data_IF_111792690543
#
_entry.id   IF_111792690543
#
_cell.length_a   1.000
_cell.length_b   1.000
_cell.length_c   1.000
_cell.angle_alpha   90.00
_cell.angle_beta   90.00
_cell.angle_gamma   90.00
#
_symmetry.space_group_name_H-M   'P 1'
#
loop_
_entity.id
_entity.type
_entity.pdbx_description
1 polymer ?
#
# COMPACT_ATOMS: atom_id res chain seq x y z
N UNK A 1 -10.62 3.65 -26.81
CA UNK A 1 -11.25 4.96 -25.49
C UNK A 1 -12.37 4.91 -24.84
N UNK A 2 -11.78 4.40 -23.36
CA UNK A 2 -12.74 4.03 -22.50
C UNK A 2 -12.81 5.48 -21.60
N UNK A 3 -14.64 6.10 -22.45
CA UNK A 3 -14.84 7.15 -21.67
C UNK A 3 -15.55 7.20 -20.30
N UNK A 4 -15.35 8.00 -19.34
CA UNK A 4 -16.14 7.96 -18.39
C UNK A 4 -17.53 7.96 -18.26
N UNK A 5 -17.98 6.80 -18.18
CA UNK A 5 -19.58 6.76 -18.32
C UNK A 5 -20.51 6.83 -17.53
N UNK A 6 -19.89 6.66 -16.32
CA UNK A 6 -20.53 6.19 -14.87
C UNK A 6 -20.54 7.63 -13.84
N UNK A 7 -21.23 8.25 -12.79
CA UNK A 7 -21.20 8.87 -11.76
C UNK A 7 -21.79 8.57 -10.60
N UNK A 8 -21.14 7.80 -9.86
CA UNK A 8 -21.94 7.52 -8.45
C UNK A 8 -21.80 8.88 -7.29
N UNK A 9 -22.88 9.58 -6.58
CA UNK A 9 -22.54 10.65 -5.59
C UNK A 9 -22.55 9.47 -4.16
N UNK A 10 -21.53 10.07 -3.28
CA UNK A 10 -20.91 9.73 -1.81
C UNK A 10 -21.05 10.69 -1.09
N UNK A 11 -21.64 10.45 -0.11
CA UNK A 11 -21.99 11.61 1.12
C UNK A 11 -21.09 10.37 2.20
N UNK A 12 -20.79 11.31 3.30
CA UNK A 12 -20.02 11.39 4.77
C UNK A 12 -20.58 9.58 5.20
N UNK A 13 -21.65 9.37 4.94
CA UNK A 13 -21.70 7.79 5.64
C UNK A 13 -21.22 6.89 4.88
N UNK A 14 -20.53 6.79 3.76
CA UNK A 14 -19.50 5.70 3.48
C UNK A 14 -18.26 5.31 4.20
N UNK A 15 -17.79 6.82 4.94
CA UNK A 15 -17.08 6.56 5.94
C UNK A 15 -17.31 5.49 6.75
N UNK A 16 -18.38 5.15 7.29
CA UNK A 16 -18.89 4.42 8.27
C UNK A 16 -19.13 3.04 7.77
N UNK A 17 -19.62 3.19 6.42
CA UNK A 17 -19.83 1.53 5.83
C UNK A 17 -18.82 0.71 5.60
N UNK A 18 -18.74 -0.38 6.12
CA UNK A 18 -18.30 -1.38 5.68
C UNK A 18 -17.92 -1.90 4.25
N UNK A 19 -18.85 -1.63 3.34
CA UNK A 19 -19.35 -1.88 1.80
C UNK A 19 -18.44 -0.79 1.28
N UNK A 20 -17.38 0.06 1.42
CA UNK A 20 -16.35 1.28 0.79
C UNK A 20 -15.09 0.81 1.33
N UNK A 21 -14.15 0.23 0.18
CA UNK A 21 -12.55 0.54 1.04
C UNK A 21 -11.96 1.72 0.23
N UNK A 22 -11.35 2.33 0.70
CA UNK A 22 -10.53 3.56 -0.18
C UNK A 22 -8.95 3.24 -0.41
N UNK A 23 -8.41 3.24 -1.42
CA UNK A 23 -7.02 3.44 -1.80
C UNK A 23 -6.35 4.86 -2.64
N UNK A 24 -5.25 4.76 -2.52
CA UNK A 24 -4.41 6.26 -3.32
C UNK A 24 -3.34 5.20 -4.36
N UNK A 25 -3.51 4.47 -5.72
CA UNK A 25 -2.55 4.33 -6.42
C UNK A 25 -2.07 5.21 -7.13
N UNK A 26 -1.92 6.66 -6.83
CA UNK A 26 -1.19 7.33 -6.90
C UNK A 26 -1.12 8.94 -6.05
N UNK A 27 -0.08 9.20 -6.28
CA UNK A 27 -0.57 10.81 -5.64
C UNK A 27 -1.22 11.38 -6.06
N UNK A 28 -2.34 12.02 -5.29
CA UNK A 28 -3.09 12.82 -5.19
C UNK A 28 -4.33 12.03 -6.50
N UNK A 29 -4.17 10.98 -6.65
CA UNK A 29 -5.83 10.17 -7.13
C UNK A 29 -5.92 9.03 -5.99
N UNK A 30 -7.42 8.93 -5.68
CA UNK A 30 -8.72 8.59 -4.47
C UNK A 30 -9.14 7.43 -5.53
N UNK A 31 -9.07 6.24 -5.35
CA UNK A 31 -10.42 5.38 -5.78
C UNK A 31 -10.99 4.67 -4.74
N UNK A 32 -11.76 4.63 -4.73
CA UNK A 32 -12.96 3.56 -4.20
C UNK A 32 -13.58 2.72 -4.58
N UNK A 33 -13.47 1.53 -3.89
CA UNK A 33 -14.04 0.04 -4.08
C UNK A 33 -15.41 -0.07 -3.44
N UNK A 34 -16.24 -0.73 -4.25
CA UNK A 34 -17.52 -1.36 -3.53
C UNK A 34 -18.27 -2.23 -4.30
N UNK A 35 -18.29 -3.56 -3.69
CA UNK A 35 -19.22 -4.71 -4.90
C UNK A 35 -18.07 -5.61 -5.89
N UNK A 36 -16.74 -5.02 -5.49
CA UNK A 36 -15.56 -5.38 -6.91
C UNK A 36 -15.46 -4.20 -7.92
N UNK A 37 -16.09 -3.12 -7.71
CA UNK A 37 -16.11 -2.12 -8.83
C UNK A 37 -15.41 -0.86 -7.84
N UNK A 38 -14.69 -0.39 -9.07
CA UNK A 38 -14.05 0.59 -8.53
C UNK A 38 -14.10 2.10 -9.67
N UNK A 39 -13.76 2.93 -8.41
CA UNK A 39 -14.74 4.18 -8.84
C UNK A 39 -13.22 5.24 -8.44
N UNK A 40 -13.08 6.18 -9.54
CA UNK A 40 -12.20 7.54 -9.49
C UNK A 40 -12.37 8.79 -8.48
N UNK A 41 -12.39 8.87 -7.75
CA UNK A 41 -12.89 9.55 -6.21
C UNK A 41 -12.55 10.96 -7.32
N UNK A 42 -13.68 12.09 -7.61
CA UNK A 42 -13.29 13.45 -7.87
C UNK A 42 -14.25 14.45 -7.00
N UNK A 43 -13.81 15.24 -6.33
CA UNK A 43 -14.04 16.49 -5.76
C UNK A 43 -15.04 17.55 -6.62
N UNK A 44 -14.71 17.56 -7.76
CA UNK A 44 -15.39 18.40 -8.66
C UNK A 44 -15.51 17.84 -10.26
N UNK A 45 -16.71 18.02 -10.45
CA UNK A 45 -17.02 18.03 -11.87
C UNK A 45 -17.88 18.50 -12.77
N UNK A 46 -17.21 19.19 -13.38
CA UNK A 46 -17.63 20.38 -13.87
C UNK A 46 -17.45 20.29 -15.63
N UNK A 47 -17.69 20.85 -16.78
CA UNK A 47 -17.19 20.97 -17.70
C UNK A 47 -15.76 21.57 -18.10
N UNK A 48 -15.56 22.56 -17.25
CA UNK A 48 -13.88 23.18 -17.20
C UNK A 48 -13.18 21.81 -16.76
N UNK A 49 -13.52 21.08 -15.90
CA UNK A 49 -12.54 20.10 -14.75
C UNK A 49 -12.92 18.83 -16.05
N UNK A 50 -13.65 18.67 -16.49
CA UNK A 50 -14.08 16.82 -17.01
C UNK A 50 -12.75 16.24 -17.93
N UNK A 51 -12.47 17.13 -18.21
CA UNK A 51 -11.45 17.02 -19.43
C UNK A 51 -10.34 16.45 -18.45
N UNK A 52 -9.74 16.93 -17.05
CA UNK A 52 -8.47 16.40 -16.63
C UNK A 52 -9.03 15.23 -15.50
N UNK A 53 -10.36 15.36 -15.26
CA UNK A 53 -10.95 13.77 -15.03
C UNK A 53 -10.52 12.83 -15.83
N UNK A 54 -11.04 13.09 -17.20
CA UNK A 54 -10.78 11.81 -18.12
C UNK A 54 -9.20 11.16 -18.59
N UNK A 55 -8.17 12.56 -18.21
CA UNK A 55 -7.09 12.34 -17.80
C UNK A 55 -6.54 11.34 -17.44
N UNK A 56 -7.31 11.35 -15.83
CA UNK A 56 -6.66 11.07 -14.52
C UNK A 56 -7.22 9.26 -14.86
N UNK A 57 -8.61 9.25 -15.41
CA UNK A 57 -9.05 8.14 -15.69
C UNK A 57 -8.12 7.21 -16.55
N UNK A 58 -7.83 7.40 -17.72
CA UNK A 58 -6.86 6.76 -18.35
C UNK A 58 -5.87 6.50 -18.08
N UNK A 59 -5.31 7.02 -17.26
CA UNK A 59 -3.70 7.61 -16.51
C UNK A 59 -3.87 5.89 -15.49
N UNK A 60 -4.74 5.83 -14.37
CA UNK A 60 -5.46 4.63 -14.06
C UNK A 60 -5.34 3.63 -14.14
N UNK A 61 -6.22 4.05 -15.79
CA UNK A 61 -6.95 2.66 -16.20
C UNK A 61 -5.59 1.97 -17.09
N UNK A 62 -4.18 3.05 -17.59
CA UNK A 62 -3.49 2.41 -18.74
C UNK A 62 -1.98 2.19 -18.05
N UNK A 63 -2.29 3.21 -17.11
CA UNK A 63 -0.23 3.04 -17.06
C UNK A 63 -0.97 2.24 -15.45
N UNK A 64 -1.76 2.49 -14.31
CA UNK A 64 -1.59 2.33 -13.28
C UNK A 64 -2.38 0.56 -12.77
N UNK A 65 -2.79 -0.01 -14.54
CA UNK A 65 -3.56 -0.98 -14.64
C UNK A 65 -4.74 -1.28 -13.51
N UNK A 66 -5.45 0.21 -13.20
CA UNK A 66 -6.45 0.21 -12.17
C UNK A 66 -7.85 0.42 -12.63
N UNK A 67 -8.64 -0.92 -12.77
CA UNK A 67 -10.03 -0.90 -13.75
C UNK A 67 -10.87 0.27 -13.20
N UNK A 68 -11.03 0.80 -13.38
CA UNK A 68 -12.41 2.33 -12.65
C UNK A 68 -13.35 1.80 -13.75
N UNK A 69 -14.63 1.70 -13.02
CA UNK A 69 -15.48 1.53 -13.69
C UNK A 69 -16.46 3.25 -14.12
N UNK A 70 -15.94 3.88 -12.95
CA UNK A 70 -16.28 5.11 -13.20
C UNK A 70 -15.98 6.31 -12.55
N UNK A 71 -16.81 7.59 -12.12
CA UNK A 71 -16.10 8.08 -10.58
C UNK A 71 -17.42 8.13 -9.87
N UNK A 72 -16.72 8.69 -8.78
CA UNK A 72 -17.07 8.82 -7.32
C UNK A 72 -17.02 10.31 -7.16
N UNK A 73 -18.23 11.20 -7.38
CA UNK A 73 -17.99 12.22 -6.73
C UNK A 73 -18.56 12.71 -5.49
N UNK A 74 -17.27 12.70 -4.52
CA UNK A 74 -17.67 13.61 -2.99
C UNK A 74 -17.64 14.81 -2.93
N UNK A 75 -18.05 15.75 -2.06
CA UNK A 75 -17.53 16.64 -1.57
C UNK A 75 -16.40 17.12 -1.20
N UNK A 76 -16.02 18.41 -1.31
CA UNK A 76 -14.13 18.20 -1.05
C UNK A 76 -13.87 17.72 0.17
N UNK A 77 -14.67 18.55 1.05
CA UNK A 77 -14.28 17.95 2.65
C UNK A 77 -14.17 16.47 3.06
N UNK A 78 -15.38 15.52 2.16
CA UNK A 78 -15.22 13.87 2.58
C UNK A 78 -13.60 13.40 1.57
N UNK A 79 -13.73 14.08 0.43
CA UNK A 79 -11.82 13.77 -0.35
C UNK A 79 -11.21 13.86 0.68
N UNK A 80 -10.98 15.23 1.28
CA UNK A 80 -9.62 15.15 2.34
C UNK A 80 -9.70 14.67 3.11
N UNK A 81 -10.53 14.06 3.94
CA UNK A 81 -11.31 13.17 5.10
C UNK A 81 -10.68 11.78 4.37
N UNK A 82 -10.89 11.63 4.20
CA UNK A 82 -10.61 9.39 2.93
C UNK A 82 -9.21 9.91 2.75
N UNK A 83 -8.64 10.82 2.12
CA UNK A 83 -6.97 11.16 2.12
C UNK A 83 -6.29 10.86 3.20
N UNK A 84 -6.63 11.55 4.44
CA UNK A 84 -5.95 12.01 5.62
C UNK A 84 -6.10 10.43 6.36
N UNK A 85 -7.47 10.28 6.18
CA UNK A 85 -7.59 8.73 6.96
C UNK A 85 -6.74 7.12 6.28
N UNK A 86 -6.45 7.28 5.19
CA UNK A 86 -5.52 6.59 4.34
C UNK A 86 -4.01 7.34 4.88
N UNK A 87 -3.70 8.02 4.58
CA UNK A 87 -1.99 8.77 5.40
C UNK A 87 -1.93 7.89 6.70
N UNK A 88 -3.04 8.46 7.73
CA UNK A 88 -2.83 8.01 9.12
C UNK A 88 -2.86 6.83 9.01
N UNK A 89 -3.69 5.63 8.59
CA UNK A 89 -3.48 4.36 7.98
C UNK A 89 -2.30 3.76 8.10
N UNK A 90 -1.71 4.57 6.79
CA UNK A 90 -0.22 4.37 6.49
C UNK A 90 1.09 4.47 7.31
N UNK A 91 0.58 5.14 8.07
CA UNK A 91 1.64 5.57 8.92
C UNK A 91 1.39 4.60 10.20
N UNK A 92 0.73 3.84 10.50
CA UNK A 92 -0.43 3.17 11.58
C UNK A 92 1.19 1.85 10.89
N UNK A 93 0.44 1.61 9.75
CA UNK A 93 0.92 0.00 9.37
C UNK A 93 2.31 0.08 9.25
N UNK A 94 3.05 1.40 9.30
CA UNK A 94 4.56 1.49 9.03
C UNK A 94 5.03 1.20 10.55
N UNK A 95 5.02 2.05 11.33
CA UNK A 95 4.94 2.01 12.65
C UNK A 95 4.75 0.23 12.75
N UNK A 96 3.76 -0.37 12.75
CA UNK A 96 3.24 -1.73 13.30
C UNK A 96 4.24 -2.72 12.53
N UNK A 97 5.02 -2.58 11.25
CA UNK A 97 5.64 -3.46 10.22
C UNK A 97 7.14 -3.28 10.97
N UNK A 98 7.79 -1.64 10.95
CA UNK A 98 9.05 -1.38 11.94
C UNK A 98 9.18 -2.34 13.05
N UNK A 99 8.24 -2.45 14.20
CA UNK A 99 8.02 -3.29 15.54
C UNK A 99 8.30 -4.62 15.05
N UNK A 100 7.79 -5.47 13.91
CA UNK A 100 7.89 -6.66 13.88
C UNK A 100 9.34 -7.11 13.06
N UNK A 101 9.49 -6.24 12.11
CA UNK A 101 11.22 -6.25 11.66
C UNK A 101 12.60 -6.27 12.89
N UNK A 102 11.66 -5.18 13.95
CA UNK A 102 12.86 -5.30 14.92
C UNK A 102 12.91 -6.52 16.17
N UNK A 103 10.92 -6.63 16.64
CA UNK A 103 11.28 -8.00 16.72
C UNK A 103 12.20 -9.44 16.20
N UNK A 104 11.76 -9.69 15.04
CA UNK A 104 12.52 -10.08 14.38
C UNK A 104 14.05 -10.93 14.04
N UNK A 105 14.60 -9.46 14.36
CA UNK A 105 16.11 -9.40 14.49
C UNK A 105 16.65 -9.87 16.18
N UNK A 106 15.63 -8.95 16.80
CA UNK A 106 16.13 -9.29 18.23
C UNK A 106 16.17 -11.05 18.35
N UNK A 107 15.08 -11.75 17.96
CA UNK A 107 14.89 -12.88 17.98
C UNK A 107 16.42 -13.86 17.28
N UNK A 108 16.53 -13.48 16.00
CA UNK A 108 17.71 -13.80 15.28
C UNK A 108 18.45 -13.85 15.99
N UNK A 109 18.91 -12.54 17.09
CA UNK A 109 20.35 -12.26 17.88
C UNK A 109 20.43 -13.32 19.20
N UNK A 110 19.31 -13.12 19.70
CA UNK A 110 19.48 -14.17 20.57
C UNK A 110 19.52 -15.54 20.20
N UNK A 111 19.04 -15.88 19.16
CA UNK A 111 19.09 -16.87 18.55
C UNK A 111 20.94 -17.66 18.33
N UNK A 112 21.29 -16.60 17.58
CA UNK A 112 22.46 -16.42 17.35
C UNK A 112 23.73 -16.47 18.54
N UNK A 113 23.43 -16.11 19.68
CA UNK A 113 24.12 -15.94 20.60
C UNK A 113 24.15 -17.05 21.41
N UNK A 114 22.87 -17.67 21.76
CA UNK A 114 22.16 -19.22 22.34
C UNK A 114 22.96 -20.40 21.59
N UNK A 115 23.84 -20.24 20.07
CA UNK A 115 24.64 -21.19 19.31
C UNK A 115 26.08 -20.51 19.82
N UNK A 116 26.39 -19.87 20.28
CA UNK A 116 27.47 -19.22 20.94
C UNK A 116 28.47 -18.26 19.35
N UNK A 117 27.79 -17.79 18.80
CA UNK A 117 27.95 -16.99 17.43
C UNK A 117 28.49 -15.99 17.87
N UNK A 118 30.02 -15.66 16.97
CA UNK A 118 30.79 -14.26 17.20
C UNK A 118 29.97 -13.26 16.72
N UNK A 119 29.73 -13.59 15.04
CA UNK A 119 29.27 -12.62 14.32
C UNK A 119 27.84 -13.34 13.31
N UNK A 120 26.85 -12.23 13.18
CA UNK A 120 25.97 -12.90 11.89
C UNK A 120 26.20 -11.86 10.75
N UNK A 121 26.08 -12.41 9.67
CA UNK A 121 26.10 -12.59 8.53
C UNK A 121 25.19 -12.12 7.57
N UNK A 122 24.46 -11.21 7.26
CA UNK A 122 23.26 -11.52 6.22
C UNK A 122 23.51 -10.46 4.65
N UNK A 123 23.09 -11.99 4.08
CA UNK A 123 23.59 -11.25 2.92
C UNK A 123 22.07 -11.55 1.90
N UNK A 124 21.57 -10.10 1.04
CA UNK A 124 20.81 -10.32 0.46
C UNK A 124 20.80 -10.74 -1.09
N UNK A 125 20.51 -11.44 -1.82
CA UNK A 125 20.24 -12.10 -3.32
C UNK A 125 19.27 -11.35 -3.58
N UNK A 126 19.21 -11.44 -5.35
CA UNK A 126 17.69 -11.03 -5.81
C UNK A 126 16.20 -11.82 -5.19
N UNK A 127 16.08 -12.52 -5.19
CA UNK A 127 15.09 -13.34 -4.64
C UNK A 127 15.15 -13.82 -3.05
N UNK A 128 16.20 -13.85 -2.48
CA UNK A 128 16.76 -14.65 -1.18
C UNK A 128 17.48 -13.33 -0.30
N UNK A 129 17.36 -13.84 0.63
CA UNK A 129 18.35 -13.39 1.80
C UNK A 129 18.66 -14.61 2.66
N UNK A 130 20.10 -15.00 2.87
CA UNK A 130 20.67 -15.82 3.57
C UNK A 130 21.83 -15.44 4.70
N UNK A 131 21.42 -15.86 6.42
CA UNK A 131 21.61 -15.62 7.14
C UNK A 131 22.64 -17.15 7.47
N UNK A 132 24.14 -16.39 7.64
CA UNK A 132 25.27 -16.98 8.16
C UNK A 132 25.56 -16.97 9.64
N UNK A 133 26.13 -17.90 10.30
CA UNK A 133 26.69 -17.33 11.65
C UNK A 133 28.24 -17.82 11.69
N UNK A 134 28.84 -17.13 12.29
CA UNK A 134 30.35 -17.29 12.81
C UNK A 134 30.39 -18.46 14.31
N UNK A 135 29.86 -19.34 14.15
CA UNK A 135 30.66 -19.58 15.51
C UNK A 135 32.34 -20.57 15.21
N UNK A 136 32.75 -20.34 16.57
CA UNK A 136 34.42 -20.60 16.78
C UNK A 136 35.03 -20.64 15.62
N UNK A 137 35.09 -19.38 14.92
CA UNK A 137 35.42 -19.19 13.62
C UNK A 137 35.11 -19.65 12.37
N UNK A 138 34.11 -20.19 12.27
CA UNK A 138 33.58 -21.06 10.89
C UNK A 138 32.24 -20.48 10.61
N UNK A 139 32.32 -20.15 9.48
CA UNK A 139 30.58 -19.35 8.89
C UNK A 139 29.56 -20.81 8.07
N UNK A 140 28.36 -20.12 8.84
CA UNK A 140 27.61 -22.08 8.75
C UNK A 140 26.40 -21.17 8.79
N UNK A 141 25.85 -21.65 7.43
CA UNK A 141 24.60 -20.97 7.24
C UNK A 141 23.32 -21.55 7.90
N UNK A 142 22.59 -20.50 8.13
CA UNK A 142 21.29 -21.07 9.64
C UNK A 142 20.09 -20.32 8.74
N UNK A 143 19.43 -19.62 8.16
CA UNK A 143 18.42 -19.67 7.62
C UNK A 143 18.48 -18.75 6.27
N UNK A 144 16.99 -18.80 5.79
CA UNK A 144 16.85 -18.32 4.09
C UNK A 144 15.64 -17.80 4.21
N UNK A 145 15.60 -16.46 3.59
CA UNK A 145 14.51 -15.56 4.10
C UNK A 145 13.90 -15.03 2.25
N UNK A 146 12.76 -15.43 2.15
CA UNK A 146 12.28 -14.59 0.60
C UNK A 146 12.49 -13.64 0.82
N UNK A 147 12.93 -12.57 -0.05
CA UNK A 147 13.29 -11.36 -0.38
C UNK A 147 11.81 -10.80 -0.48
N UNK A 148 10.87 -10.87 -0.28
CA UNK A 148 9.67 -9.88 -0.30
C UNK A 148 9.35 -8.87 -1.08
N UNK A 149 9.18 -8.33 -2.09
CA UNK A 149 8.70 -6.99 -2.27
C UNK A 149 8.26 -6.09 -1.78
#
# INVERSE_FOLDING_TARGET
MSVLTTVVMLDESVLASPDWTFRQPEEGMLCGETNGMNYLLVSDLRIDTLAAVQVDYEYLTRVKKVSCQGAALVSGELYYQILENLTLSSLTDNQSKSTEIQRQLEDLLTHATSLGASDVHITRREAIATVELRINGVLIPDEQMLSTR
#
